data_IF_008253605808
#
_entry.id   IF_008253605808
#
_cell.length_a   1.000
_cell.length_b   1.000
_cell.length_c   1.000
_cell.angle_alpha   90.00
_cell.angle_beta   90.00
_cell.angle_gamma   90.00
#
_symmetry.space_group_name_H-M   'P 1'
#
loop_
_entity.id
_entity.type
_entity.pdbx_description
1 polymer ?
#
# COMPACT_ATOMS: atom_id res chain seq x y z
N UNK A 1 21.59 -20.43 5.07
CA UNK A 1 22.58 -20.04 5.34
C UNK A 1 22.74 -18.72 5.96
N UNK A 2 23.29 -18.79 7.39
CA UNK A 2 23.18 -17.39 8.01
C UNK A 2 24.52 -16.83 7.70
N UNK A 3 24.52 -15.74 7.36
CA UNK A 3 26.07 -14.85 7.20
C UNK A 3 25.75 -13.72 7.34
N UNK A 4 27.04 -13.11 8.77
CA UNK A 4 26.78 -11.67 9.35
C UNK A 4 28.11 -11.24 8.51
N UNK A 5 27.83 -10.57 7.72
CA UNK A 5 28.47 -9.09 7.23
C UNK A 5 28.38 -8.05 6.92
N UNK A 6 29.63 -6.68 6.82
CA UNK A 6 29.37 -5.66 6.59
C UNK A 6 28.55 -5.18 5.84
N UNK A 7 29.21 -6.06 4.37
CA UNK A 7 28.10 -5.42 3.10
C UNK A 7 27.96 -6.81 2.59
N UNK A 8 26.87 -6.96 2.24
CA UNK A 8 26.89 -8.20 1.27
C UNK A 8 25.91 -8.22 0.04
N UNK A 9 26.75 -8.15 -1.19
CA UNK A 9 25.89 -8.44 -2.58
C UNK A 9 25.42 -9.82 -2.90
N UNK A 10 24.12 -10.25 -3.14
CA UNK A 10 23.70 -11.64 -3.52
C UNK A 10 23.09 -11.79 -5.06
N UNK A 11 23.43 -12.31 -5.93
CA UNK A 11 23.14 -12.67 -7.38
C UNK A 11 22.69 -13.99 -7.52
N UNK A 12 21.27 -14.59 -7.72
CA UNK A 12 21.24 -16.15 -7.92
C UNK A 12 19.99 -16.64 -8.53
N UNK A 13 20.02 -17.38 -9.21
CA UNK A 13 19.02 -18.33 -10.18
C UNK A 13 18.54 -19.65 -9.58
N UNK A 14 17.25 -20.09 -8.89
CA UNK A 14 17.24 -21.21 -8.42
C UNK A 14 15.80 -21.78 -8.92
N UNK A 15 15.80 -22.98 -8.42
CA UNK A 15 14.01 -23.32 -8.45
C UNK A 15 13.16 -22.75 -7.08
N UNK A 16 14.03 -23.10 -6.24
CA UNK A 16 13.46 -22.88 -4.43
C UNK A 16 14.45 -21.87 -4.11
N UNK A 17 14.23 -21.26 -3.08
CA UNK A 17 15.23 -20.39 -2.15
C UNK A 17 14.66 -20.47 -1.09
N UNK A 18 15.23 -20.64 0.12
CA UNK A 18 15.04 -20.18 1.80
C UNK A 18 16.27 -19.50 1.97
N UNK A 19 16.62 -18.11 2.49
CA UNK A 19 16.90 -17.43 2.66
C UNK A 19 16.85 -17.01 4.11
N UNK A 20 17.91 -16.54 4.61
CA UNK A 20 17.69 -15.51 6.18
C UNK A 20 19.27 -15.14 6.71
N UNK A 21 19.01 -13.43 6.72
CA UNK A 21 20.42 -13.07 6.55
C UNK A 21 20.11 -11.55 8.05
N UNK A 22 21.72 -11.51 7.97
CA UNK A 22 22.11 -9.94 9.36
C UNK A 22 22.92 -9.46 8.74
N UNK A 23 23.00 -8.72 7.80
CA UNK A 23 24.13 -7.27 8.23
C UNK A 23 24.09 -5.87 8.31
N UNK A 24 24.85 -5.15 7.80
CA UNK A 24 24.77 -3.61 7.76
C UNK A 24 24.28 -3.08 6.59
N UNK A 25 24.55 -3.37 5.60
CA UNK A 25 24.19 -3.47 4.01
C UNK A 25 23.97 -4.98 3.24
N UNK A 26 22.45 -4.98 2.79
CA UNK A 26 22.07 -5.35 1.68
C UNK A 26 21.87 -5.32 0.34
N UNK A 27 22.51 -5.53 -0.63
CA UNK A 27 22.06 -5.67 -2.11
C UNK A 27 21.71 -7.08 -2.67
N UNK A 28 20.35 -6.91 -3.35
CA UNK A 28 19.67 -8.63 -3.07
C UNK A 28 19.45 -8.78 -4.83
N UNK A 29 19.69 -9.09 -6.41
CA UNK A 29 18.84 -9.14 -6.87
C UNK A 29 18.93 -11.03 -7.46
N UNK A 30 17.54 -11.49 -6.83
CA UNK A 30 17.52 -12.90 -7.50
C UNK A 30 15.93 -13.55 -8.46
N UNK A 31 16.10 -14.78 -8.80
CA UNK A 31 14.39 -15.40 -9.80
C UNK A 31 14.88 -16.54 -9.09
N UNK A 32 13.50 -17.17 -8.81
CA UNK A 32 13.10 -18.24 -8.37
C UNK A 32 11.42 -18.90 -8.79
N UNK A 33 11.98 -19.85 -9.02
CA UNK A 33 9.49 -20.33 -8.76
C UNK A 33 9.26 -20.11 -7.32
N UNK A 34 9.80 -20.40 -6.27
CA UNK A 34 9.46 -20.05 -4.75
C UNK A 34 10.55 -19.43 -3.96
N UNK A 35 10.52 -18.33 -3.27
CA UNK A 35 11.28 -17.60 -2.20
C UNK A 35 10.67 -17.57 -1.29
N UNK A 36 11.55 -17.77 -0.11
CA UNK A 36 10.75 -17.47 1.41
C UNK A 36 12.32 -16.51 2.24
N UNK A 37 12.38 -15.53 2.14
CA UNK A 37 13.28 -14.88 2.69
C UNK A 37 12.89 -13.82 4.11
N UNK A 38 13.84 -13.89 5.03
CA UNK A 38 13.79 -13.52 6.33
C UNK A 38 14.94 -12.65 5.96
N UNK A 39 15.35 -11.05 6.14
CA UNK A 39 16.43 -10.07 6.78
C UNK A 39 16.23 -8.76 7.50
N UNK A 40 17.50 -9.13 7.99
CA UNK A 40 17.66 -7.87 8.97
C UNK A 40 19.06 -7.32 8.41
N UNK A 41 18.87 -5.35 8.17
CA UNK A 41 19.95 -4.88 7.92
C UNK A 41 19.89 -3.33 8.46
N UNK A 42 20.86 -2.15 7.99
CA UNK A 42 20.72 -0.67 8.29
C UNK A 42 20.27 -0.63 6.89
N UNK A 43 20.43 -1.12 5.59
CA UNK A 43 20.35 -0.61 4.49
C UNK A 43 19.98 -2.04 3.58
N UNK A 44 18.92 -1.67 3.05
CA UNK A 44 18.37 -3.12 2.04
C UNK A 44 17.77 -2.69 0.44
N UNK A 45 18.59 -3.20 -0.76
CA UNK A 45 18.08 -3.23 -2.00
C UNK A 45 17.62 -3.92 -2.27
N UNK A 46 16.39 -4.48 -2.98
CA UNK A 46 15.86 -5.84 -3.31
C UNK A 46 15.60 -5.81 -4.71
N UNK A 47 15.63 -6.34 -5.74
CA UNK A 47 14.98 -6.84 -6.76
C UNK A 47 14.94 -8.27 -6.92
N UNK A 48 13.20 -8.55 -6.86
CA UNK A 48 12.92 -10.28 -7.01
C UNK A 48 11.73 -10.54 -7.92
N UNK A 49 12.59 -11.64 -8.41
CA UNK A 49 11.23 -12.47 -9.49
C UNK A 49 10.71 -13.92 -9.10
N UNK A 50 9.21 -14.05 -9.16
CA UNK A 50 9.22 -15.53 -8.98
C UNK A 50 8.03 -15.82 -8.94
N UNK A 51 7.45 -17.16 -9.17
CA UNK A 51 6.25 -17.52 -8.99
C UNK A 51 5.37 -17.22 -7.36
N UNK A 52 6.01 -17.50 -6.25
CA UNK A 52 5.57 -17.07 -5.17
C UNK A 52 6.51 -16.78 -4.24
N UNK A 53 6.34 -15.66 -3.70
CA UNK A 53 7.16 -14.64 -2.42
C UNK A 53 6.59 -14.69 -1.16
N UNK A 54 7.64 -14.92 -0.29
CA UNK A 54 7.22 -14.99 1.37
C UNK A 54 8.41 -13.93 2.09
N UNK A 55 7.82 -13.08 2.58
CA UNK A 55 9.22 -11.90 2.89
C UNK A 55 8.72 -11.43 4.15
N UNK A 56 9.68 -11.35 4.76
CA UNK A 56 9.76 -10.66 6.63
C UNK A 56 10.87 -9.54 6.79
N UNK A 57 11.06 -8.57 6.23
CA UNK A 57 12.20 -7.36 6.14
C UNK A 57 12.30 -6.44 7.52
N UNK A 58 13.13 -6.03 8.01
CA UNK A 58 13.31 -5.16 8.92
C UNK A 58 14.97 -4.11 8.77
N UNK A 59 14.63 -2.65 8.22
CA UNK A 59 15.65 -2.20 8.09
C UNK A 59 15.84 -0.73 8.64
N UNK A 60 16.42 0.15 8.85
CA UNK A 60 16.09 1.63 8.66
C UNK A 60 15.83 1.79 7.46
N UNK A 61 16.35 1.47 5.99
CA UNK A 61 16.30 2.32 4.54
C UNK A 61 15.95 0.90 4.07
N UNK A 62 14.79 0.58 3.12
CA UNK A 62 14.62 -0.44 2.07
C UNK A 62 13.98 0.37 0.86
N UNK A 63 15.13 -0.16 -0.22
CA UNK A 63 14.33 0.00 -1.83
C UNK A 63 13.47 -1.34 -2.41
N UNK A 64 12.85 -1.48 -2.36
CA UNK A 64 12.18 -2.55 -3.23
C UNK A 64 11.44 -2.69 -4.60
N UNK A 65 11.54 -4.07 -5.32
CA UNK A 65 11.50 -3.94 -6.31
C UNK A 65 11.06 -5.80 -6.56
N UNK A 66 9.54 -6.01 -6.60
CA UNK A 66 9.05 -7.00 -6.88
C UNK A 66 7.85 -7.89 -8.08
N UNK A 67 7.94 -9.01 -8.52
CA UNK A 67 6.99 -9.51 -9.22
C UNK A 67 7.10 -11.07 -9.20
N UNK A 68 5.55 -11.20 -8.58
CA UNK A 68 5.40 -12.74 -8.79
C UNK A 68 3.85 -12.94 -8.93
N UNK A 69 3.48 -14.07 -9.27
CA UNK A 69 1.85 -14.47 -9.05
C UNK A 69 1.18 -14.06 -7.72
N UNK A 70 2.02 -14.50 -6.77
CA UNK A 70 1.59 -14.73 -5.52
C UNK A 70 2.53 -13.74 -4.76
N UNK A 71 2.28 -12.65 -3.74
CA UNK A 71 3.34 -11.79 -2.72
C UNK A 71 2.72 -12.11 -1.42
N UNK A 72 2.76 -12.32 -0.26
CA UNK A 72 2.94 -12.39 1.24
C UNK A 72 4.08 -11.48 1.79
N UNK A 73 4.18 -10.32 2.15
CA UNK A 73 4.95 -9.22 2.79
C UNK A 73 5.28 -8.86 4.13
N UNK A 74 5.68 -8.70 4.59
CA UNK A 74 5.99 -8.06 6.45
C UNK A 74 7.01 -7.55 5.90
N UNK A 75 6.92 -5.45 6.44
CA UNK A 75 7.77 -4.94 6.60
C UNK A 75 8.25 -3.85 7.39
N UNK A 76 9.23 -3.82 8.16
CA UNK A 76 9.33 -2.40 9.34
C UNK A 76 10.19 -1.55 8.87
N UNK A 77 10.37 -0.29 8.55
CA UNK A 77 11.18 0.68 8.52
C UNK A 77 11.27 1.74 9.01
N UNK A 78 12.54 2.56 8.59
CA UNK A 78 12.15 4.43 9.03
C UNK A 78 11.58 4.81 7.31
N UNK A 79 12.44 4.13 6.56
CA UNK A 79 12.07 4.94 4.74
C UNK A 79 11.65 3.09 4.43
N UNK A 80 10.68 3.09 3.49
CA UNK A 80 10.49 2.16 2.33
C UNK A 80 9.90 2.96 1.55
N UNK A 81 10.63 2.46 -0.07
CA UNK A 81 10.42 3.13 -1.12
C UNK A 81 9.88 1.49 -1.99
N UNK A 82 9.18 1.43 -2.45
CA UNK A 82 8.52 0.36 -2.71
C UNK A 82 7.71 0.02 -4.31
N UNK A 83 7.82 -0.50 -5.09
CA UNK A 83 7.11 -0.78 -6.66
C UNK A 83 7.18 -2.38 -6.21
N UNK A 84 5.68 -3.21 -6.64
CA UNK A 84 5.14 -4.42 -6.93
C UNK A 84 4.27 -4.91 -7.38
N UNK A 85 4.53 -5.90 -8.16
CA UNK A 85 3.50 -6.13 -9.24
C UNK A 85 2.88 -7.87 -8.92
N UNK A 86 1.56 -8.03 -9.67
CA UNK A 86 1.10 -9.39 -8.26
C UNK A 86 -0.16 -10.09 -9.01
N UNK A 87 -0.79 -11.22 -9.19
CA UNK A 87 -2.11 -11.58 -9.20
C UNK A 87 -2.75 -11.04 -7.95
N UNK A 88 -1.88 -11.88 -7.00
CA UNK A 88 -2.44 -11.85 -6.05
C UNK A 88 -1.67 -10.98 -4.50
N UNK A 89 -1.73 -9.97 -3.91
CA UNK A 89 -0.57 -9.29 -3.05
C UNK A 89 -1.30 -8.91 -1.88
N UNK A 90 -0.93 -9.79 -0.88
CA UNK A 90 -1.11 -9.36 1.11
C UNK A 90 0.13 -8.64 1.27
N UNK A 91 0.05 -7.73 2.30
CA UNK A 91 0.94 -6.83 3.08
C UNK A 91 0.70 -6.13 4.09
N UNK A 92 1.76 -6.24 5.09
CA UNK A 92 1.85 -5.23 6.35
C UNK A 92 3.14 -4.78 6.51
N UNK A 93 2.67 -3.30 6.49
CA UNK A 93 3.82 -2.57 6.31
C UNK A 93 3.61 -1.33 7.46
N UNK A 94 5.18 -1.10 8.02
CA UNK A 94 5.76 0.08 9.65
C UNK A 94 6.34 0.93 9.46
N UNK A 95 6.38 1.81 9.11
CA UNK A 95 7.50 2.65 8.75
C UNK A 95 7.03 4.23 9.50
N UNK A 96 8.44 5.47 9.57
CA UNK A 96 8.15 6.92 9.51
C UNK A 96 7.35 7.55 8.05
N UNK A 97 8.13 7.19 6.93
CA UNK A 97 7.79 7.30 5.94
C UNK A 97 7.34 6.02 4.68
N UNK A 98 6.48 6.10 3.85
CA UNK A 98 6.47 5.20 2.76
C UNK A 98 6.10 5.49 1.38
N UNK A 99 7.16 5.49 0.81
CA UNK A 99 6.14 5.75 -1.09
C UNK A 99 5.86 4.31 -1.77
N UNK A 100 4.84 4.25 -1.80
CA UNK A 100 4.05 2.87 -2.62
C UNK A 100 3.95 2.73 -4.29
N UNK A 101 3.87 2.16 -5.33
CA UNK A 101 3.60 1.93 -6.02
C UNK A 101 3.37 0.10 -6.16
N UNK A 102 1.56 0.24 -6.59
CA UNK A 102 1.03 -1.41 -6.82
C UNK A 102 0.45 -1.51 -7.18
N UNK A 103 0.66 -2.72 -8.47
CA UNK A 103 -0.56 -3.38 -9.46
C UNK A 103 -0.57 -4.86 -9.08
N UNK A 104 -1.90 -5.43 -8.96
CA UNK A 104 -2.40 -6.03 -9.02
C UNK A 104 -3.58 -6.68 -9.89
N UNK A 105 -4.03 -8.29 -9.63
CA UNK A 105 -5.76 -8.47 -9.53
C UNK A 105 -6.41 -8.51 -8.07
N UNK A 106 -5.66 -8.73 -7.08
CA UNK A 106 -6.37 -8.61 -5.71
C UNK A 106 -5.44 -8.34 -4.84
N UNK A 107 -5.49 -7.09 -4.13
CA UNK A 107 -4.78 -6.43 -3.07
C UNK A 107 -5.60 -7.12 -1.68
N UNK A 108 -4.76 -7.06 -0.36
CA UNK A 108 -4.85 -6.98 0.88
C UNK A 108 -3.85 -5.97 1.58
N UNK A 109 -3.96 -5.10 1.86
CA UNK A 109 -3.25 -4.16 2.73
C UNK A 109 -3.49 -3.50 3.95
N UNK A 110 -2.66 -3.72 4.92
CA UNK A 110 -2.76 -3.28 6.16
C UNK A 110 -1.06 -2.00 6.42
N UNK A 111 -1.61 -0.84 6.40
CA UNK A 111 -0.36 0.26 6.50
C UNK A 111 -0.05 1.27 7.58
N UNK A 112 0.60 1.27 8.28
CA UNK A 112 0.94 2.34 9.23
C UNK A 112 2.16 2.89 9.26
N UNK A 113 1.84 5.23 8.88
CA UNK A 113 3.10 5.21 9.01
C UNK A 113 2.85 6.62 9.72
N UNK A 114 4.02 7.42 9.86
CA UNK A 114 3.44 9.11 10.09
C UNK A 114 3.27 10.04 8.37
N UNK A 115 4.39 9.10 7.60
CA UNK A 115 3.94 10.10 6.10
C UNK A 115 3.44 9.02 5.27
N UNK A 116 2.59 8.52 4.35
CA UNK A 116 2.55 7.61 3.07
C UNK A 116 2.13 8.53 2.04
N UNK A 117 2.74 8.03 0.67
CA UNK A 117 2.31 8.30 -0.43
C UNK A 117 2.32 6.77 -1.62
N UNK A 118 0.92 6.65 -2.07
CA UNK A 118 0.51 5.49 -2.55
C UNK A 118 -0.39 5.67 -3.99
N UNK A 119 0.25 4.93 -4.98
CA UNK A 119 -0.37 4.50 -6.10
C UNK A 119 -0.71 3.24 -6.09
N UNK A 120 -1.94 2.84 -6.17
CA UNK A 120 -2.54 1.21 -6.14
C UNK A 120 -3.75 1.27 -7.51
N UNK A 121 -3.47 0.23 -8.40
CA UNK A 121 -4.28 -0.05 -9.50
C UNK A 121 -4.64 -1.46 -8.96
N UNK A 122 -5.77 -1.88 -9.13
CA UNK A 122 -6.19 -3.30 -9.06
C UNK A 122 -7.59 -3.89 -9.60
N UNK A 123 -8.10 -5.20 -9.43
CA UNK A 123 -9.33 -5.24 -9.49
C UNK A 123 -10.54 -5.23 -8.60
N UNK A 124 -9.28 -5.62 -7.14
CA UNK A 124 -9.70 -5.74 -6.11
C UNK A 124 -8.99 -5.17 -5.26
N UNK A 125 -9.47 -4.11 -4.13
CA UNK A 125 -9.22 -3.58 -3.10
C UNK A 125 -9.58 -3.82 -1.74
N UNK A 126 -9.21 -4.59 -0.60
CA UNK A 126 -9.46 -4.00 0.77
C UNK A 126 -7.90 -3.64 1.12
N UNK A 127 -8.18 -2.55 1.90
CA UNK A 127 -7.22 -1.23 2.17
C UNK A 127 -7.48 -0.93 3.73
N UNK A 128 -6.88 -0.68 4.92
CA UNK A 128 -6.25 -0.27 6.23
C UNK A 128 -4.97 0.43 6.10
N UNK A 129 -5.56 1.90 6.75
CA UNK A 129 -4.27 2.41 6.58
C UNK A 129 -4.62 3.78 7.73
N UNK A 130 -3.20 3.96 8.52
CA UNK A 130 -3.27 4.81 9.50
C UNK A 130 -1.83 5.61 9.46
N UNK A 131 -2.72 6.78 9.35
CA UNK A 131 -0.67 7.87 9.71
C UNK A 131 -1.20 9.72 10.25
N UNK A 132 -0.12 10.27 10.00
CA UNK A 132 -0.56 11.42 10.28
C UNK A 132 -0.49 12.12 8.41
N UNK A 133 -0.22 12.20 7.48
CA UNK A 133 -0.48 12.74 6.63
C UNK A 133 -0.45 11.32 5.58
N UNK A 134 -1.76 11.36 4.45
CA UNK A 134 -2.04 10.34 3.32
C UNK A 134 -2.19 10.91 2.18
N UNK A 135 -1.08 10.55 1.23
CA UNK A 135 -1.75 10.87 -0.63
C UNK A 135 -1.88 9.80 -1.17
N UNK A 136 -3.33 9.57 -1.22
CA UNK A 136 -3.49 7.91 -2.25
C UNK A 136 -4.09 8.64 -3.97
N UNK A 137 -4.01 7.79 -4.93
CA UNK A 137 -4.38 7.62 -5.52
C UNK A 137 -4.59 5.89 -6.14
N UNK A 138 -6.22 5.94 -6.50
CA UNK A 138 -6.34 4.37 -6.12
C UNK A 138 -7.39 4.29 -7.68
N UNK A 139 -7.19 2.97 -8.25
CA UNK A 139 -8.22 2.24 -9.53
C UNK A 139 -8.80 1.16 -9.50
N UNK A 140 -9.84 0.46 -9.29
CA UNK A 140 -10.30 -0.92 -9.31
C UNK A 140 -11.54 -0.92 -9.86
N UNK A 141 -12.21 -2.15 -9.88
CA UNK A 141 -13.35 -2.61 -10.34
C UNK A 141 -14.15 -2.38 -9.08
N UNK A 142 -13.37 -2.90 -7.42
CA UNK A 142 -14.39 -2.82 -6.07
C UNK A 142 -13.09 -1.86 -5.57
N UNK A 143 -13.55 -0.88 -4.56
CA UNK A 143 -12.69 -0.94 -3.37
C UNK A 143 -13.61 -0.86 -1.55
N UNK A 144 -12.75 -1.75 -1.09
CA UNK A 144 -13.20 -1.27 0.72
C UNK A 144 -12.05 -0.86 1.19
N UNK A 145 -12.29 0.29 1.58
CA UNK A 145 -11.18 1.30 2.54
C UNK A 145 -11.65 1.56 3.90
N UNK A 146 -10.50 1.53 4.70
CA UNK A 146 -10.53 2.28 6.46
C UNK A 146 -9.67 3.15 6.05
N UNK A 147 -9.51 4.57 6.64
CA UNK A 147 -8.60 5.45 6.54
C UNK A 147 -8.60 5.77 7.60
N UNK A 148 -7.76 6.36 8.42
CA UNK A 148 -7.14 7.59 9.46
C UNK A 148 -6.19 8.04 9.82
N UNK A 149 -6.48 9.80 9.53
CA UNK A 149 -4.94 10.26 9.64
C UNK A 149 -5.22 11.90 9.88
N UNK A 150 -4.58 12.24 9.82
CA UNK A 150 -4.53 14.20 10.49
C UNK A 150 -5.12 14.70 9.46
N UNK A 151 -4.08 14.55 8.25
CA UNK A 151 -4.53 14.64 6.81
C UNK A 151 -4.96 14.00 5.90
N UNK A 152 -5.47 13.96 4.75
CA UNK A 152 -6.00 13.00 3.65
C UNK A 152 -6.35 14.01 2.47
N UNK A 153 -5.19 13.43 1.43
CA UNK A 153 -5.57 13.76 0.21
C UNK A 153 -5.84 12.40 -0.66
N UNK A 154 -7.15 12.54 -1.27
CA UNK A 154 -7.31 11.28 -1.96
C UNK A 154 -8.01 11.45 -3.14
N UNK A 155 -7.42 10.84 -4.35
CA UNK A 155 -8.28 10.31 -6.18
C UNK A 155 -8.91 9.00 -5.63
N UNK A 156 -10.14 8.67 -5.67
CA UNK A 156 -10.14 7.34 -5.92
C UNK A 156 -11.22 7.21 -7.59
N UNK A 157 -10.84 5.97 -8.17
CA UNK A 157 -11.96 5.82 -9.21
C UNK A 157 -12.33 4.16 -9.23
N UNK A 158 -13.97 4.02 -9.24
CA UNK A 158 -13.81 2.57 -8.95
C UNK A 158 -15.44 2.23 -9.65
N UNK A 159 -15.63 1.19 -9.87
CA UNK A 159 -17.53 0.76 -10.03
C UNK A 159 -17.92 0.89 -8.75
N UNK A 160 -17.60 0.12 -7.48
CA UNK A 160 -18.12 -0.16 -6.54
C UNK A 160 -16.63 0.28 -5.16
N UNK A 161 -17.67 1.27 -5.00
CA UNK A 161 -16.91 1.73 -3.53
C UNK A 161 -17.70 1.75 -2.12
N UNK A 162 -17.07 1.48 -1.33
CA UNK A 162 -16.97 1.36 0.53
C UNK A 162 -16.12 1.71 1.05
N UNK A 163 -16.39 3.08 2.11
CA UNK A 163 -15.06 3.93 2.50
C UNK A 163 -15.98 4.33 4.15
N UNK A 164 -14.48 3.86 4.76
CA UNK A 164 -15.03 4.77 5.94
C UNK A 164 -13.68 5.17 6.65
N UNK A 165 -14.12 6.83 6.88
CA UNK A 165 -12.93 7.72 7.15
C UNK A 165 -12.76 8.55 7.84
N UNK A 166 -12.04 8.42 8.80
CA UNK A 166 -11.62 9.79 9.61
C UNK A 166 -10.44 10.90 9.59
N UNK A 167 -10.35 12.16 9.33
CA UNK A 167 -9.61 13.13 9.25
C UNK A 167 -9.35 14.18 10.20
N UNK A 168 -8.54 14.80 10.44
CA UNK A 168 -9.10 16.44 10.64
C UNK A 168 -9.44 17.43 9.58
N UNK A 169 -8.30 16.90 8.68
CA UNK A 169 -8.87 17.67 6.78
C UNK A 169 -8.15 16.79 6.01
N UNK A 170 -10.00 16.73 5.44
CA UNK A 170 -10.01 15.92 4.08
C UNK A 170 -9.99 17.02 3.02
N UNK A 171 -10.39 16.03 1.76
CA UNK A 171 -9.28 16.86 0.11
C UNK A 171 -9.67 15.47 -0.54
N UNK A 172 -10.96 15.16 -1.01
CA UNK A 172 -11.02 13.94 -1.70
C UNK A 172 -11.61 14.46 -3.57
N UNK A 173 -11.60 13.39 -4.39
CA UNK A 173 -12.11 13.14 -5.83
C UNK A 173 -11.81 11.64 -5.90
N UNK A 174 -13.40 11.90 -5.94
CA UNK A 174 -13.95 10.36 -6.50
C UNK A 174 -15.48 9.80 -7.03
N UNK A 175 -15.05 9.33 -8.44
CA UNK A 175 -15.72 8.67 -9.17
C UNK A 175 -16.10 7.36 -9.23
N UNK A 176 -17.88 7.14 -9.31
CA UNK A 176 -17.86 5.65 -9.02
C UNK A 176 -19.36 5.43 -9.20
N UNK A 177 -20.00 4.47 -10.21
CA UNK A 177 -20.98 4.08 -10.02
C UNK A 177 -22.14 3.11 -8.96
N UNK A 178 -22.01 3.24 -7.57
CA UNK A 178 -21.88 2.65 -6.53
C UNK A 178 -21.07 3.03 -5.28
N UNK A 179 -21.54 3.82 -4.64
CA UNK A 179 -21.07 4.64 -3.13
C UNK A 179 -21.71 4.10 -2.03
N UNK A 180 -20.92 4.02 -0.95
CA UNK A 180 -21.44 3.91 0.52
C UNK A 180 -20.20 4.70 1.25
N UNK A 181 -20.34 5.75 1.81
CA UNK A 181 -19.30 6.54 2.93
C UNK A 181 -19.93 6.77 4.04
N UNK A 182 -18.89 6.35 4.98
CA UNK A 182 -18.81 7.22 6.18
C UNK A 182 -18.17 7.81 6.44
N UNK A 183 -17.68 9.27 6.64
CA UNK A 183 -16.72 10.08 7.20
C UNK A 183 -17.04 11.30 8.02
N UNK A 184 -15.87 10.89 8.64
CA UNK A 184 -15.99 12.19 10.17
C UNK A 184 -14.72 13.51 9.46
N UNK A 185 -14.44 14.69 9.39
CA UNK A 185 -14.05 15.91 9.69
C UNK A 185 -14.27 16.63 10.12
N UNK A 186 -13.32 17.76 10.67
CA UNK A 186 -12.91 18.77 10.97
C UNK A 186 -13.19 19.89 10.40
N UNK A 187 -12.50 19.43 8.76
CA UNK A 187 -12.28 20.14 7.48
C UNK A 187 -12.43 19.78 6.73
N UNK A 188 -13.07 19.67 5.32
CA UNK A 188 -13.34 18.85 3.89
C UNK A 188 -13.57 19.50 3.17
N UNK A 189 -12.63 19.12 1.63
CA UNK A 189 -13.30 19.48 0.73
C UNK A 189 -13.48 18.13 -0.28
N UNK A 190 -14.57 18.52 -1.41
CA UNK A 190 -15.09 16.82 -2.05
C UNK A 190 -15.47 17.25 -3.32
N UNK A 191 -15.00 16.14 -4.27
CA UNK A 191 -15.92 16.25 -5.40
C UNK A 191 -16.05 14.79 -5.93
N UNK A 192 -17.69 14.40 -6.17
CA UNK A 192 -18.17 13.30 -6.71
C UNK A 192 -18.93 13.12 -7.81
N UNK A 193 -18.21 11.86 -8.27
CA UNK A 193 -19.19 11.61 -9.96
C UNK A 193 -19.88 10.30 -9.51
N UNK A 194 -20.99 9.88 -10.40
CA UNK A 194 -21.50 8.80 -10.18
C UNK A 194 -23.01 8.46 -9.33
N UNK A 195 -23.30 7.23 -10.01
CA UNK A 195 -25.35 7.23 -9.35
C UNK A 195 -24.92 6.13 -8.06
N UNK A 196 -26.40 5.84 -7.81
CA UNK A 196 -26.66 5.35 -6.77
C UNK A 196 -26.10 5.41 -5.41
N UNK A 197 -26.48 6.64 -4.41
CA UNK A 197 -25.65 7.20 -3.41
C UNK A 197 -26.22 6.49 -1.73
N UNK A 198 -25.49 6.39 -0.84
CA UNK A 198 -25.65 6.56 0.43
C UNK A 198 -24.53 7.00 1.39
N UNK A 199 -24.69 8.21 1.88
CA UNK A 199 -23.44 8.91 2.86
C UNK A 199 -23.95 9.25 4.03
N UNK A 200 -23.09 9.43 4.99
CA UNK A 200 -23.15 9.33 6.09
C UNK A 200 -22.20 10.54 6.26
N UNK A 201 -22.27 11.87 7.05
CA UNK A 201 -21.54 12.78 6.96
C UNK A 201 -21.71 13.38 8.98
N UNK A 202 -20.89 13.64 9.66
CA UNK A 202 -20.83 13.71 10.40
C UNK A 202 -20.15 15.53 10.75
N UNK A 203 -20.71 16.31 10.65
CA UNK A 203 -20.05 17.85 10.39
C UNK A 203 -19.82 18.20 11.53
N UNK A 204 -18.62 19.42 11.39
CA UNK A 204 -17.66 20.67 12.14
C UNK A 204 -17.77 21.82 10.92
N UNK A 205 -17.62 21.64 9.82
CA UNK A 205 -17.68 22.88 9.22
C UNK A 205 -17.58 22.80 7.65
N UNK A 206 -18.64 22.81 6.69
CA UNK A 206 -18.79 23.29 5.20
C UNK A 206 -17.64 23.18 4.60
N UNK A 207 -17.92 23.06 2.66
CA UNK A 207 -18.90 22.84 2.01
C UNK A 207 -18.56 21.92 0.97
N UNK A 208 -20.03 21.94 0.25
CA UNK A 208 -20.93 20.89 -0.56
C UNK A 208 -20.60 21.35 -1.95
N UNK A 209 -20.64 20.66 -3.20
CA UNK A 209 -21.35 20.47 -4.39
C UNK A 209 -21.36 19.13 -4.75
N UNK A 210 -22.34 17.82 -4.63
CA UNK A 210 -22.23 16.77 -5.47
C UNK A 210 -23.45 16.98 -6.01
N UNK A 211 -23.06 17.44 -7.53
CA UNK A 211 -23.82 17.68 -8.60
C UNK A 211 -24.09 16.32 -9.55
N UNK A 212 -25.80 15.71 -8.88
CA UNK A 212 -25.49 14.56 -9.76
C UNK A 212 -26.76 14.88 -10.72
N UNK A 213 -26.01 14.73 -11.87
CA UNK A 213 -26.41 14.93 -13.15
C UNK A 213 -27.20 13.83 -13.53
N UNK A 214 -28.33 13.09 -14.09
CA UNK A 214 -29.46 12.40 -14.29
C UNK A 214 -28.98 11.92 -15.55
#
# INVERSE_FOLDING_TARGET
MCNTAASLCIVQTAASLCIVQTAASLSIVQTAASLSIVQTAASLSIVQTAASLSIVQAAASLSIVQTAASLSIVQTAASLSIVQTADNLSIVQTAASLSIVQTAASLSIAQTAASLSIVQTAASLSIVQTADNLSIVQAAASLSIVQTAASLSIVQTAASLSIVQTAASLSIVQTAASLSIVQTAASQSEYCTGGSQSEYCTDGSQSENCAGDS
#
